data_IF_515004169587
#
_entry.id   IF_515004169587
#
_cell.length_a   1.000
_cell.length_b   1.000
_cell.length_c   1.000
_cell.angle_alpha   90.00
_cell.angle_beta   90.00
_cell.angle_gamma   90.00
#
_symmetry.space_group_name_H-M   'P 1'
#
loop_
_entity.id
_entity.type
_entity.pdbx_description
1 polymer ?
#
# COMPACT_ATOMS: atom_id res chain seq x y z
N UNK A 1 5.79 17.20 -36.25
CA UNK A 1 7.16 16.80 -36.56
C UNK A 1 7.78 17.54 -34.90
N UNK A 2 8.68 16.43 -34.24
CA UNK A 2 9.33 17.12 -33.45
C UNK A 2 11.00 16.95 -33.90
N UNK A 3 11.86 18.26 -33.48
CA UNK A 3 13.11 18.22 -33.77
C UNK A 3 13.47 17.82 -32.55
N UNK A 4 14.51 16.29 -33.24
CA UNK A 4 15.44 15.92 -31.86
C UNK A 4 16.50 16.15 -33.02
N UNK A 5 17.22 16.94 -31.74
CA UNK A 5 18.97 17.69 -32.14
C UNK A 5 19.33 18.55 -32.60
N UNK A 6 18.48 19.58 -32.40
CA UNK A 6 18.98 20.87 -32.91
C UNK A 6 19.33 21.93 -31.83
N UNK A 7 18.65 21.54 -30.79
CA UNK A 7 18.97 22.05 -29.34
C UNK A 7 19.73 21.46 -28.26
N UNK A 8 20.93 21.05 -28.29
CA UNK A 8 21.42 20.35 -27.00
C UNK A 8 21.20 21.05 -25.80
N UNK A 9 19.52 21.01 -25.68
CA UNK A 9 19.08 21.39 -24.28
C UNK A 9 18.40 20.62 -23.80
N UNK A 10 18.40 18.97 -23.99
CA UNK A 10 17.90 18.09 -23.73
C UNK A 10 19.20 16.98 -22.60
N UNK A 11 18.09 16.13 -21.58
CA UNK A 11 18.74 15.29 -21.35
C UNK A 11 19.53 14.19 -22.01
N UNK A 12 20.71 13.92 -22.28
CA UNK A 12 21.46 13.39 -23.38
C UNK A 12 22.03 12.21 -22.89
N UNK A 13 22.20 11.60 -22.02
CA UNK A 13 22.29 10.44 -21.39
C UNK A 13 22.00 10.02 -19.82
N UNK A 14 21.13 9.65 -20.00
CA UNK A 14 20.58 9.52 -18.72
C UNK A 14 21.70 7.95 -17.73
N UNK A 15 22.31 7.03 -18.38
CA UNK A 15 23.17 5.89 -17.77
C UNK A 15 24.21 7.17 -17.46
N UNK A 16 24.94 8.02 -17.97
CA UNK A 16 25.97 9.08 -17.69
C UNK A 16 25.65 9.86 -16.31
N UNK A 17 24.52 10.15 -16.03
CA UNK A 17 24.22 11.02 -14.75
C UNK A 17 23.41 9.70 -13.42
N UNK A 18 23.29 8.29 -13.71
CA UNK A 18 23.20 7.45 -13.29
C UNK A 18 24.81 7.36 -12.04
N UNK A 19 25.63 7.41 -12.51
CA UNK A 19 27.16 6.65 -12.05
C UNK A 19 27.66 7.86 -11.81
N UNK A 20 27.85 8.09 -10.36
CA UNK A 20 28.11 9.01 -9.50
C UNK A 20 29.92 9.11 -9.04
N UNK A 21 30.60 8.00 -9.42
CA UNK A 21 31.83 7.43 -8.85
C UNK A 21 32.51 6.84 -10.24
N UNK A 22 33.05 6.77 -10.74
CA UNK A 22 34.30 5.62 -11.31
C UNK A 22 35.48 5.17 -10.52
N UNK A 23 35.17 3.59 -10.86
CA UNK A 23 35.90 2.71 -9.59
C UNK A 23 36.81 3.11 -9.90
N UNK A 24 37.55 3.49 -8.53
CA UNK A 24 38.71 3.50 -7.72
C UNK A 24 39.05 2.27 -6.74
N UNK A 25 39.49 1.18 -7.16
CA UNK A 25 39.87 0.09 -6.04
C UNK A 25 40.29 0.55 -5.00
N UNK A 26 40.05 -0.09 -3.47
CA UNK A 26 41.16 0.01 -2.36
C UNK A 26 40.47 -1.63 -2.09
N UNK A 27 41.73 -2.33 -1.51
CA UNK A 27 41.82 -3.10 -0.25
C UNK A 27 40.95 -3.07 1.32
N UNK A 28 41.36 -4.37 1.91
CA UNK A 28 39.52 -4.53 2.70
C UNK A 28 40.41 -3.86 4.38
N UNK A 29 39.11 -3.39 4.66
CA UNK A 29 39.57 -2.80 5.83
C UNK A 29 38.68 -1.63 6.38
N UNK A 30 37.46 -1.68 7.12
CA UNK A 30 36.90 -0.57 8.12
C UNK A 30 35.86 0.43 7.60
N UNK A 31 34.30 -0.10 7.76
CA UNK A 31 33.19 0.59 7.72
C UNK A 31 33.47 1.94 8.80
N UNK A 32 32.64 2.93 8.36
CA UNK A 32 31.95 3.76 9.50
C UNK A 32 30.48 3.98 9.21
N UNK A 33 29.88 3.33 9.66
CA UNK A 33 28.54 4.11 10.31
C UNK A 33 27.47 4.15 9.91
N UNK A 34 26.01 3.71 8.85
CA UNK A 34 25.43 3.46 8.50
C UNK A 34 24.14 3.12 9.93
N UNK A 35 23.40 4.21 9.91
CA UNK A 35 22.34 3.95 10.26
C UNK A 35 21.14 2.77 9.83
N UNK A 36 21.44 1.97 11.04
CA UNK A 36 20.15 0.83 11.03
C UNK A 36 18.59 1.66 10.90
N UNK A 37 18.33 1.63 9.31
CA UNK A 37 16.62 1.43 9.84
C UNK A 37 16.16 0.05 10.06
N UNK A 38 15.29 -0.27 10.78
CA UNK A 38 14.71 -0.89 11.52
C UNK A 38 13.48 -0.82 11.10
N UNK A 39 13.27 -1.38 9.87
CA UNK A 39 11.61 -2.21 9.54
C UNK A 39 11.70 -3.21 8.59
N UNK A 40 13.18 -3.52 8.27
CA UNK A 40 12.93 -4.53 7.17
C UNK A 40 12.15 -6.09 7.96
N UNK A 41 11.19 -6.30 7.38
CA UNK A 41 10.16 -7.69 7.52
C UNK A 41 11.31 -8.61 7.11
N UNK A 42 11.08 -9.83 7.88
CA UNK A 42 12.25 -10.76 7.64
C UNK A 42 11.88 -11.58 7.01
N UNK A 43 12.62 -11.55 6.03
CA UNK A 43 12.35 -12.14 4.73
C UNK A 43 12.51 -13.61 5.06
N UNK A 44 11.50 -14.87 4.84
CA UNK A 44 11.31 -16.08 4.62
C UNK A 44 12.74 -16.65 4.03
N UNK A 45 13.08 -17.19 4.83
CA UNK A 45 14.18 -18.17 4.19
C UNK A 45 13.37 -19.32 3.17
N UNK A 46 13.85 -20.32 2.41
CA UNK A 46 13.18 -21.07 1.11
C UNK A 46 12.57 -21.97 1.63
N UNK A 47 12.96 -22.37 3.39
CA UNK A 47 12.77 -23.61 3.35
C UNK A 47 11.79 -23.67 4.31
N UNK A 48 10.82 -23.00 4.78
CA UNK A 48 9.63 -23.18 5.55
C UNK A 48 8.21 -23.08 4.77
N UNK A 49 7.39 -23.95 4.62
CA UNK A 49 6.15 -23.48 3.99
C UNK A 49 5.50 -22.70 4.52
N UNK A 50 5.37 -21.54 4.10
CA UNK A 50 4.50 -20.63 4.35
C UNK A 50 2.86 -21.19 4.06
N UNK A 51 2.51 -21.50 5.51
CA UNK A 51 1.14 -21.90 5.29
C UNK A 51 0.07 -20.52 5.23
N UNK A 52 -0.61 -20.45 4.34
CA UNK A 52 -1.35 -18.89 4.89
C UNK A 52 -2.34 -19.60 5.73
N UNK A 53 -2.51 -18.78 6.52
CA UNK A 53 -3.56 -19.40 7.67
C UNK A 53 -2.23 -19.96 8.79
N UNK A 54 -0.90 -19.24 9.42
CA UNK A 54 -0.11 -19.75 10.12
C UNK A 54 -0.87 -20.13 11.49
N UNK A 55 -1.89 -19.33 11.77
CA UNK A 55 -2.01 -19.01 13.01
C UNK A 55 -3.27 -20.47 13.39
N UNK A 56 -3.89 -21.27 12.59
CA UNK A 56 -4.53 -22.45 12.30
C UNK A 56 -3.42 -23.66 12.12
N UNK A 57 -2.12 -23.63 11.36
CA UNK A 57 -1.43 -24.78 11.20
C UNK A 57 -1.90 -25.82 10.92
N UNK A 58 -2.61 -25.48 9.21
CA UNK A 58 -2.82 -27.17 8.85
C UNK A 58 -4.01 -27.31 9.41
N UNK A 59 -4.29 -26.90 10.60
CA UNK A 59 -5.69 -28.09 11.25
C UNK A 59 -7.05 -27.04 10.45
N UNK A 60 -7.73 -28.26 9.58
CA UNK A 60 -9.02 -28.28 9.36
C UNK A 60 -10.08 -27.25 10.62
N UNK A 61 -10.15 -28.53 11.73
CA UNK A 61 -11.20 -28.08 12.83
C UNK A 61 -10.86 -26.82 13.66
N UNK A 62 -9.74 -26.29 13.23
CA UNK A 62 -9.19 -24.58 13.83
C UNK A 62 -9.46 -23.39 12.98
N UNK A 63 -9.65 -24.34 11.53
CA UNK A 63 -9.87 -22.93 10.41
C UNK A 63 -11.41 -22.42 10.22
N UNK A 64 -11.90 -24.31 10.62
CA UNK A 64 -13.81 -23.62 10.74
C UNK A 64 -14.08 -23.00 11.91
N UNK A 65 -13.32 -23.02 12.93
CA UNK A 65 -13.81 -22.50 14.61
C UNK A 65 -12.97 -21.23 14.58
N UNK A 66 -12.35 -20.78 13.41
CA UNK A 66 -11.75 -19.02 13.46
C UNK A 66 -13.03 -18.51 12.44
N UNK A 67 -13.62 -19.73 11.00
CA UNK A 67 -14.06 -18.73 10.23
C UNK A 67 -15.79 -18.48 11.15
N UNK A 68 -16.70 -19.28 12.11
CA UNK A 68 -17.11 -19.07 12.17
C UNK A 68 -17.31 -18.11 13.29
N UNK A 69 -16.17 -17.63 14.29
CA UNK A 69 -15.72 -16.99 15.15
C UNK A 69 -15.45 -15.25 14.42
N UNK A 70 -15.89 -15.52 13.11
CA UNK A 70 -14.88 -14.24 12.41
C UNK A 70 -13.46 -13.77 12.58
N UNK A 71 -12.22 -14.74 12.98
CA UNK A 71 -11.38 -14.14 13.19
C UNK A 71 -10.61 -14.79 12.17
N UNK A 72 -9.77 -12.80 11.94
CA UNK A 72 -9.30 -12.76 10.61
C UNK A 72 -8.03 -13.15 10.84
N UNK A 73 -6.60 -13.14 9.92
CA UNK A 73 -5.65 -13.49 10.11
C UNK A 73 -5.11 -12.06 10.36
N UNK A 74 -3.61 -11.98 11.13
CA UNK A 74 -2.80 -10.28 11.29
C UNK A 74 -2.17 -9.88 10.32
N UNK A 75 -1.80 -10.91 9.56
CA UNK A 75 -1.37 -10.62 8.02
C UNK A 75 -1.95 -10.68 7.02
N UNK A 76 -1.70 -9.54 6.02
CA UNK A 76 -2.09 -9.52 5.15
C UNK A 76 -2.22 -10.43 3.40
N UNK A 77 -2.33 -10.68 2.71
CA UNK A 77 -2.06 -11.68 1.47
C UNK A 77 -0.54 -10.68 0.83
N UNK A 78 -0.65 -9.75 1.21
CA UNK A 78 0.95 -8.99 0.21
C UNK A 78 2.21 -9.60 1.10
N UNK A 79 2.02 -10.10 2.55
CA UNK A 79 2.93 -10.41 3.23
C UNK A 79 3.35 -11.77 3.76
N UNK A 80 2.23 -12.93 3.13
CA UNK A 80 2.10 -13.73 3.25
C UNK A 80 2.64 -14.31 1.98
N UNK A 81 1.93 -14.04 0.90
CA UNK A 81 2.79 -14.53 -0.46
C UNK A 81 3.69 -13.36 -0.94
N UNK A 82 4.60 -14.42 -1.66
CA UNK A 82 5.57 -13.50 -2.83
C UNK A 82 4.92 -13.15 -4.63
N UNK A 83 3.68 -13.48 -4.46
CA UNK A 83 3.42 -13.71 -6.06
C UNK A 83 1.68 -13.47 -5.48
N UNK A 84 0.71 -12.69 -6.44
CA UNK A 84 -0.84 -12.83 -6.53
C UNK A 84 -1.18 -14.41 -6.89
N UNK A 85 -1.77 -15.38 -5.58
CA UNK A 85 -2.14 -16.54 -6.06
C UNK A 85 -3.69 -16.59 -6.75
N UNK A 86 -4.24 -15.54 -6.85
CA UNK A 86 -5.89 -15.31 -7.01
C UNK A 86 -5.88 -13.96 -7.58
N UNK A 87 -6.72 -13.91 -8.78
CA UNK A 87 -7.01 -12.27 -9.30
C UNK A 87 -7.32 -11.66 -8.34
N UNK A 88 -8.31 -12.01 -7.03
CA UNK A 88 -9.20 -10.97 -6.78
C UNK A 88 -7.89 -10.43 -5.53
N UNK A 89 -6.79 -10.86 -5.45
CA UNK A 89 -5.61 -10.69 -4.55
C UNK A 89 -5.38 -9.11 -5.43
N UNK A 90 -5.27 -8.91 -6.12
CA UNK A 90 -4.80 -7.79 -6.78
C UNK A 90 -4.75 -6.64 -6.34
N UNK A 91 -6.53 -6.63 -5.83
CA UNK A 91 -6.83 -5.18 -5.65
C UNK A 91 -6.33 -4.30 -4.55
N UNK A 92 -5.75 -5.56 -3.38
CA UNK A 92 -5.08 -5.16 -2.23
C UNK A 92 -3.66 -5.23 -1.82
N UNK A 93 -3.09 -5.68 -3.25
CA UNK A 93 -1.69 -6.24 -3.00
C UNK A 93 -0.61 -5.46 -2.84
N UNK A 94 -1.20 -4.14 -3.55
CA UNK A 94 -0.28 -3.02 -3.32
C UNK A 94 -0.51 -1.54 -2.30
N UNK A 95 -1.37 -2.26 -1.40
CA UNK A 95 -1.60 -1.15 -0.51
C UNK A 95 -0.92 -1.57 0.92
N UNK A 96 0.54 -1.13 0.94
CA UNK A 96 0.94 -1.79 1.73
C UNK A 96 0.96 -0.68 2.88
N UNK A 97 0.74 0.12 3.29
CA UNK A 97 1.52 1.40 4.23
C UNK A 97 0.16 1.97 4.16
N UNK A 98 -1.27 1.69 4.10
CA UNK A 98 -2.56 2.26 4.56
C UNK A 98 -2.26 3.47 3.18
N UNK A 99 -3.70 3.69 2.84
CA UNK A 99 -3.98 4.38 1.84
C UNK A 99 -3.49 5.80 2.05
N UNK A 100 -3.51 6.50 3.37
CA UNK A 100 -3.01 7.20 4.21
C UNK A 100 -2.10 8.05 3.64
N UNK A 101 -0.60 7.46 2.92
CA UNK A 101 0.36 7.14 3.01
C UNK A 101 0.34 7.79 1.42
N UNK A 102 -0.35 7.65 0.53
CA UNK A 102 -0.28 7.69 -0.47
C UNK A 102 -0.12 9.02 -1.32
N UNK A 103 0.19 9.41 -2.63
CA UNK A 103 0.66 10.67 -2.59
C UNK A 103 -0.63 11.22 -3.21
N UNK A 104 -1.40 10.73 -3.99
CA UNK A 104 -2.73 11.57 -4.03
C UNK A 104 -3.85 11.71 -2.98
N UNK A 105 -3.29 11.16 -1.70
CA UNK A 105 -4.15 11.28 -0.64
C UNK A 105 -4.18 12.64 0.30
N UNK A 106 -2.85 12.84 -0.31
CA UNK A 106 -2.04 13.91 0.64
C UNK A 106 -2.31 15.68 0.24
N UNK A 107 -3.77 15.66 -0.92
CA UNK A 107 -3.91 16.59 -1.49
C UNK A 107 -4.95 17.52 -0.54
N UNK A 108 -5.60 18.65 -0.88
CA UNK A 108 -6.38 19.18 0.29
C UNK A 108 -7.66 18.76 -0.82
N UNK A 109 -8.85 17.79 0.17
CA UNK A 109 -9.97 17.26 -0.14
C UNK A 109 -11.19 18.26 -0.02
N UNK A 110 -12.49 18.18 -0.71
CA UNK A 110 -13.40 19.16 -0.45
C UNK A 110 -14.69 18.21 -0.50
N UNK A 111 -14.61 17.60 0.66
CA UNK A 111 -15.89 16.67 0.98
C UNK A 111 -16.86 17.51 1.37
N UNK A 112 -17.87 16.81 0.07
CA UNK A 112 -19.23 17.36 0.40
C UNK A 112 -19.76 17.42 1.99
N UNK A 113 -19.68 18.90 2.34
CA UNK A 113 -20.50 18.95 3.80
C UNK A 113 -21.78 19.38 3.78
N UNK A 114 -22.93 18.37 4.20
CA UNK A 114 -24.34 18.95 4.94
C UNK A 114 -24.53 20.09 5.77
N UNK A 115 -25.42 21.22 5.23
CA UNK A 115 -25.66 22.24 5.93
C UNK A 115 -26.56 21.46 7.23
N UNK A 116 -26.71 22.03 8.27
CA UNK A 116 -27.51 22.10 9.17
C UNK A 116 -29.09 22.13 8.93
N UNK A 117 -29.06 23.18 7.64
CA UNK A 117 -30.81 23.15 7.20
C UNK A 117 -30.95 21.98 6.29
N UNK A 118 -29.94 21.20 5.67
CA UNK A 118 -29.81 20.19 4.72
C UNK A 118 -30.25 19.09 5.83
N UNK A 119 -29.84 19.22 6.96
CA UNK A 119 -30.05 17.90 7.43
C UNK A 119 -31.12 17.53 8.40
N UNK A 120 -31.79 19.23 8.87
CA UNK A 120 -32.91 19.18 9.27
C UNK A 120 -34.18 19.16 8.02
N UNK A 121 -33.89 19.39 7.14
CA UNK A 121 -35.05 19.03 5.66
C UNK A 121 -35.15 17.55 5.67
N UNK A 122 -33.91 17.32 5.92
CA UNK A 122 -33.73 15.40 5.62
C UNK A 122 -34.46 14.43 6.65
N UNK A 123 -34.13 15.37 7.89
CA UNK A 123 -35.17 14.68 9.16
C UNK A 123 -36.35 14.82 9.46
N UNK A 124 -37.09 15.88 8.99
CA UNK A 124 -38.36 16.80 8.78
C UNK A 124 -39.17 15.52 7.55
N UNK A 125 -38.03 15.64 7.06
CA UNK A 125 -38.72 14.60 5.47
C UNK A 125 -39.59 12.78 5.77
N UNK A 126 -38.64 12.65 6.60
CA UNK A 126 -38.32 10.72 7.19
C UNK A 126 -39.78 11.14 8.48
N UNK A 127 -39.49 11.85 9.16
CA UNK A 127 -40.21 12.14 10.19
C UNK A 127 -41.60 12.27 10.27
N UNK A 128 -41.86 13.90 9.51
CA UNK A 128 -43.17 13.96 8.60
C UNK A 128 -43.49 14.25 7.45
N UNK A 129 -44.59 13.02 7.57
CA UNK A 129 -44.85 12.91 6.27
C UNK A 129 -45.90 14.24 5.29
N UNK A 130 -46.03 15.33 6.22
CA UNK A 130 -46.93 16.38 5.61
C UNK A 130 -45.69 17.30 5.18
N UNK A 131 -44.68 17.38 5.44
CA UNK A 131 -43.60 18.08 5.83
C UNK A 131 -43.27 18.12 3.88
N UNK A 132 -42.93 19.41 3.54
CA UNK A 132 -42.88 19.72 1.86
C UNK A 132 -41.56 20.70 1.94
N UNK A 133 -40.81 20.71 1.55
CA UNK A 133 -39.79 22.16 0.99
C UNK A 133 -40.59 22.89 -0.47
N UNK A 134 -41.95 23.48 -0.25
CA UNK A 134 -42.19 24.22 -1.30
C UNK A 134 -43.44 23.55 -1.55
#
# INVERSE_FOLDING_TARGET
>A
MSFFNLTRLGLQDPIKAAVTVPGTTPAPGEQPNTAKSTSGAQRTTLSEPVYPNSEANGSYVKYTKRLHKHIRPKLGPNEIYHTQVTTNINYSYWMKDGVQQETWTQNEHRPRVTSEMTRFVDEMTLTNREFTLF
#
